data_IF_652640319876
#
_entry.id   IF_652640319876
#
_cell.length_a   1.000
_cell.length_b   1.000
_cell.length_c   1.000
_cell.angle_alpha   90.00
_cell.angle_beta   90.00
_cell.angle_gamma   90.00
#
_symmetry.space_group_name_H-M   'P 1'
#
loop_
_entity.id
_entity.type
_entity.pdbx_description
1 polymer ?
#
# COMPACT_ATOMS: atom_id res chain seq x y z
N UNK A 1 6.36 16.43 -6.85
CA UNK A 1 6.30 17.25 -6.62
C UNK A 1 5.97 18.32 -5.65
N UNK A 2 4.78 18.92 -5.82
CA UNK A 2 4.53 20.40 -4.97
C UNK A 2 3.76 20.16 -3.81
N UNK A 3 3.40 17.90 -3.78
CA UNK A 3 2.89 17.88 -2.23
C UNK A 3 3.78 18.14 -0.96
N UNK A 4 5.02 17.42 -1.38
CA UNK A 4 6.06 17.65 -0.28
C UNK A 4 6.79 19.02 0.29
N UNK A 5 6.43 19.87 -0.87
CA UNK A 5 6.99 21.24 -0.94
C UNK A 5 5.09 22.31 -0.12
N UNK A 6 4.41 21.52 -0.62
CA UNK A 6 3.07 21.96 0.26
C UNK A 6 2.97 22.07 1.59
N UNK A 7 3.47 20.70 2.18
CA UNK A 7 3.71 20.32 3.68
C UNK A 7 4.67 21.02 4.40
N UNK A 8 5.42 21.36 3.36
CA UNK A 8 6.99 21.92 4.51
C UNK A 8 6.89 23.24 4.63
N UNK A 9 6.24 23.98 3.46
CA UNK A 9 5.75 25.25 3.68
C UNK A 9 4.77 25.74 4.68
N UNK A 10 3.60 24.87 4.46
CA UNK A 10 2.19 25.30 5.55
C UNK A 10 2.03 24.88 6.46
N UNK A 11 3.22 23.44 7.29
CA UNK A 11 3.45 23.57 8.85
C UNK A 11 4.80 23.46 8.94
N UNK A 12 5.19 24.53 8.15
CA UNK A 12 6.36 25.12 8.76
C UNK A 12 7.49 23.40 9.11
N UNK A 13 7.58 22.27 8.50
CA UNK A 13 8.14 21.17 8.96
C UNK A 13 8.92 20.84 7.95
N UNK A 14 10.43 20.34 8.28
CA UNK A 14 11.80 19.79 7.67
C UNK A 14 11.27 18.10 7.51
N UNK A 15 11.24 17.72 6.13
CA UNK A 15 11.58 16.32 5.93
C UNK A 15 12.45 16.01 5.77
N UNK A 16 12.73 14.87 6.81
CA UNK A 16 14.07 14.43 7.33
C UNK A 16 14.60 13.43 6.02
N UNK A 17 16.00 13.61 5.84
CA UNK A 17 16.61 12.53 5.09
C UNK A 17 16.92 11.47 6.13
N UNK A 18 17.02 10.72 5.33
CA UNK A 18 16.99 8.84 5.79
C UNK A 18 17.61 8.35 5.14
N UNK A 19 18.00 7.06 5.42
CA UNK A 19 18.16 5.52 4.64
C UNK A 19 17.53 5.28 3.29
N UNK A 20 18.15 4.69 2.14
CA UNK A 20 17.38 3.81 1.62
C UNK A 20 18.42 2.39 2.30
N UNK A 21 17.04 1.51 2.41
CA UNK A 21 17.56 0.26 2.40
C UNK A 21 16.97 -1.17 1.79
N UNK A 22 17.76 -2.11 1.73
CA UNK A 22 17.40 -3.39 0.73
C UNK A 22 16.58 -3.98 1.49
N UNK A 23 15.86 -5.18 1.05
CA UNK A 23 14.62 -5.60 1.89
C UNK A 23 15.15 -6.73 3.04
N UNK A 24 16.61 -6.92 2.92
CA UNK A 24 17.55 -7.76 4.26
C UNK A 24 18.06 -6.40 5.17
N UNK A 25 17.47 -5.20 5.33
CA UNK A 25 18.11 -4.17 5.75
C UNK A 25 19.33 -3.77 5.37
N UNK A 26 19.84 -3.69 4.57
CA UNK A 26 21.11 -3.09 4.02
C UNK A 26 21.20 -1.79 3.59
N UNK A 27 22.24 -1.29 4.01
CA UNK A 27 22.08 0.41 3.82
C UNK A 27 22.36 0.36 2.43
N UNK A 28 22.03 1.17 1.49
CA UNK A 28 21.90 1.39 0.09
C UNK A 28 22.27 2.97 -0.68
N UNK A 29 21.67 4.06 0.65
CA UNK A 29 21.75 5.27 0.05
C UNK A 29 21.28 6.54 1.06
N UNK A 30 21.32 7.43 0.89
CA UNK A 30 20.17 8.83 1.28
C UNK A 30 19.19 9.29 0.83
N UNK A 31 17.82 8.51 1.76
CA UNK A 31 16.89 9.49 0.82
C UNK A 31 16.39 11.12 1.08
N UNK A 32 15.47 11.66 0.42
CA UNK A 32 15.37 12.69 0.33
C UNK A 32 14.40 13.19 1.15
N UNK A 33 13.68 12.31 2.08
CA UNK A 33 12.42 12.29 2.75
C UNK A 33 11.17 11.68 2.76
N UNK A 34 10.74 10.81 3.23
CA UNK A 34 10.08 9.84 2.93
C UNK A 34 9.21 10.14 2.54
N UNK A 35 8.08 11.26 2.42
CA UNK A 35 7.11 12.06 1.50
C UNK A 35 7.32 11.74 0.63
N UNK A 36 8.03 11.56 -0.22
CA UNK A 36 9.05 11.68 -1.66
C UNK A 36 8.83 10.82 -2.33
N UNK A 37 8.31 9.75 -1.95
CA UNK A 37 8.78 8.21 -2.40
C UNK A 37 7.30 7.81 -2.42
N UNK A 38 6.97 6.77 -3.69
CA UNK A 38 5.47 6.25 -3.17
C UNK A 38 6.34 4.84 -3.82
N UNK A 39 5.46 4.16 -3.29
CA UNK A 39 5.60 2.32 -3.25
C UNK A 39 5.05 2.20 -4.90
N UNK A 40 6.11 0.97 -5.23
CA UNK A 40 6.20 0.89 -6.57
C UNK A 40 7.47 2.03 -7.57
N UNK A 41 7.45 2.91 -6.99
CA UNK A 41 8.50 4.12 -7.17
C UNK A 41 9.59 3.72 -8.53
N UNK A 42 9.86 3.60 -9.75
CA UNK A 42 11.40 3.15 -9.94
C UNK A 42 12.58 4.30 -10.75
N UNK A 43 11.79 5.28 -10.77
CA UNK A 43 12.62 6.39 -10.96
C UNK A 43 12.92 7.48 -10.03
N UNK A 44 13.94 8.10 -10.20
CA UNK A 44 14.42 9.37 -9.51
C UNK A 44 14.79 9.34 -8.13
N UNK A 45 14.92 7.56 -7.70
CA UNK A 45 15.52 7.24 -6.44
C UNK A 45 17.15 7.60 -6.27
N UNK A 46 17.90 8.22 -7.09
CA UNK A 46 19.08 8.84 -6.94
C UNK A 46 20.54 7.54 -6.73
N UNK A 47 20.19 6.58 -6.58
CA UNK A 47 20.88 5.67 -6.50
C UNK A 47 21.31 4.45 -7.41
N UNK A 48 22.01 4.50 -7.75
CA UNK A 48 22.44 3.67 -9.09
C UNK A 48 22.98 1.69 -8.13
N UNK A 49 21.75 0.66 -8.55
CA UNK A 49 22.63 -0.55 -8.25
C UNK A 49 22.67 -1.33 -9.50
N UNK A 50 22.80 -0.71 -10.65
CA UNK A 50 23.12 -1.46 -11.40
C UNK A 50 21.95 -2.82 -12.68
N UNK A 51 20.84 -2.35 -11.75
CA UNK A 51 19.13 -3.19 -11.83
C UNK A 51 18.45 -1.89 -11.95
N UNK A 52 17.39 -2.74 -12.09
CA UNK A 52 15.65 -1.61 -11.76
C UNK A 52 15.48 -1.93 -10.34
N UNK A 53 15.49 -1.04 -9.70
CA UNK A 53 14.91 -0.99 -8.29
C UNK A 53 14.06 -0.39 -8.03
N UNK A 54 13.37 -0.79 -7.09
CA UNK A 54 11.58 -0.14 -7.04
C UNK A 54 11.58 0.17 -5.13
N UNK A 55 10.68 1.01 -5.20
CA UNK A 55 10.06 1.68 -3.77
C UNK A 55 9.82 0.49 -2.87
N UNK A 56 9.25 -0.75 -2.56
CA UNK A 56 8.91 -1.60 -1.61
C UNK A 56 8.03 -1.40 -0.77
N UNK A 57 8.52 -0.80 0.59
CA UNK A 57 8.16 -0.72 1.89
C UNK A 57 8.51 1.06 1.90
N UNK A 58 7.91 1.42 2.80
CA UNK A 58 8.06 2.80 3.62
C UNK A 58 7.90 2.25 5.10
N UNK A 59 9.33 2.41 5.87
CA UNK A 59 8.92 2.24 7.48
C UNK A 59 9.00 3.64 7.63
N UNK A 60 8.73 3.62 8.26
CA UNK A 60 8.03 5.42 9.20
C UNK A 60 8.62 5.36 10.45
N UNK A 61 8.42 4.62 11.06
CA UNK A 61 9.12 4.73 12.72
C UNK A 61 10.89 4.75 12.89
N UNK A 62 11.42 4.49 11.41
CA UNK A 62 13.37 4.02 11.76
C UNK A 62 13.25 5.09 10.49
N UNK A 63 12.66 5.97 9.58
CA UNK A 63 12.58 6.92 8.52
C UNK A 63 13.48 6.25 7.27
N UNK A 64 12.65 4.97 6.72
CA UNK A 64 13.67 4.18 6.10
C UNK A 64 12.65 4.09 4.93
N UNK A 65 12.79 4.27 3.60
CA UNK A 65 12.62 4.11 2.04
C UNK A 65 13.37 2.30 2.19
N UNK A 66 12.46 1.35 1.76
CA UNK A 66 12.86 -0.25 1.27
C UNK A 66 12.99 -0.03 -0.16
N UNK A 67 14.06 -0.95 -0.55
CA UNK A 67 14.23 -0.45 -2.25
C UNK A 67 14.23 -2.54 -2.47
N UNK A 68 13.51 -2.87 -3.53
CA UNK A 68 13.51 -4.51 -3.42
C UNK A 68 13.83 -4.63 -5.68
N UNK A 69 13.00 -5.73 -5.22
CA UNK A 69 12.68 -6.15 -7.12
C UNK A 69 11.10 -6.06 -7.53
N UNK A 70 11.04 -5.96 -8.39
CA UNK A 70 9.29 -5.47 -8.49
C UNK A 70 8.73 -6.85 -8.03
N UNK A 71 9.22 -8.10 -8.05
CA UNK A 71 8.68 -9.28 -7.45
C UNK A 71 7.98 -9.18 -5.63
N UNK A 72 9.14 -8.25 -5.18
CA UNK A 72 8.48 -7.71 -3.86
C UNK A 72 7.46 -7.12 -3.57
N UNK A 73 7.02 -6.27 -4.97
CA UNK A 73 5.95 -5.77 -4.80
C UNK A 73 4.83 -6.43 -4.29
N UNK A 74 4.89 -7.46 -5.40
CA UNK A 74 2.85 -8.56 -5.03
C UNK A 74 2.73 -8.92 -4.09
N UNK A 75 1.72 -9.23 -3.04
CA UNK A 75 1.26 -10.06 -2.08
C UNK A 75 -0.09 -10.55 -2.53
N UNK A 76 -0.42 -11.27 -2.55
CA UNK A 76 -1.87 -12.12 -2.40
C UNK A 76 -2.78 -12.17 -1.79
N UNK A 77 -2.59 -11.11 -0.50
CA UNK A 77 -3.67 -10.47 0.76
C UNK A 77 -3.15 -9.10 1.48
N UNK A 78 -4.15 -8.81 1.99
CA UNK A 78 -4.19 -7.67 2.58
C UNK A 78 -5.36 -7.35 3.76
N UNK A 79 -4.87 -6.88 5.01
CA UNK A 79 -6.41 -6.80 5.59
C UNK A 79 -6.42 -5.04 5.94
N UNK A 80 -7.72 -4.99 6.11
CA UNK A 80 -8.61 -3.70 6.18
C UNK A 80 -9.28 -2.98 7.60
N UNK A 81 -8.84 -2.02 7.78
CA UNK A 81 -10.15 -1.21 8.82
C UNK A 81 -10.54 -0.71 8.41
N UNK A 82 -11.48 -0.11 9.71
CA UNK A 82 -12.43 0.78 9.34
C UNK A 82 -13.69 0.66 8.14
N UNK A 83 -13.76 -0.63 7.87
CA UNK A 83 -14.05 -1.38 6.94
C UNK A 83 -16.49 -0.95 7.18
N UNK A 84 -16.58 -0.30 5.90
CA UNK A 84 -18.02 -0.44 5.96
C UNK A 84 -18.55 -0.83 5.36
N UNK A 85 -19.68 -1.96 5.40
CA UNK A 85 -20.61 -2.78 3.85
C UNK A 85 -21.95 -2.26 4.24
N UNK A 86 -22.20 -1.91 2.98
CA UNK A 86 -23.62 -1.71 2.62
C UNK A 86 -24.86 -3.07 3.12
N UNK A 87 -24.61 -3.82 2.27
CA UNK A 87 -25.38 -5.38 2.41
C UNK A 87 -25.64 -5.49 4.42
N UNK A 88 -24.64 -5.68 4.80
CA UNK A 88 -24.23 -6.09 5.89
C UNK A 88 -24.19 -5.43 7.22
N UNK A 89 -24.49 -5.82 8.07
CA UNK A 89 -23.87 -5.44 9.42
C UNK A 89 -22.41 -5.79 9.76
N UNK A 90 -22.04 -7.24 9.79
CA UNK A 90 -21.32 -7.78 10.04
C UNK A 90 -21.18 -9.19 9.26
N UNK A 91 -19.79 -9.88 8.59
CA UNK A 91 -19.76 -11.30 7.93
C UNK A 91 -19.96 -12.23 8.82
N UNK A 92 -20.66 -13.22 8.70
CA UNK A 92 -20.47 -14.40 10.03
C UNK A 92 -19.56 -15.42 9.01
N UNK A 93 -19.61 -15.55 7.57
CA UNK A 93 -18.74 -16.11 6.71
C UNK A 93 -17.70 -15.51 6.05
N UNK A 94 -16.83 -16.23 5.58
CA UNK A 94 -16.26 -15.58 3.95
C UNK A 94 -17.16 -15.47 2.57
N UNK A 95 -17.37 -14.36 2.31
CA UNK A 95 -17.97 -14.30 1.00
C UNK A 95 -16.85 -14.08 -0.42
N UNK A 96 -17.14 -14.53 -1.38
CA UNK A 96 -16.70 -14.25 -2.54
C UNK A 96 -17.26 -13.11 -3.03
N UNK A 97 -15.94 -12.02 -3.61
CA UNK A 97 -15.96 -10.50 -4.20
C UNK A 97 -15.39 -10.51 -5.37
N UNK A 98 -15.37 -9.33 -5.81
CA UNK A 98 -14.24 -8.37 -6.36
C UNK A 98 -13.62 -7.08 -5.53
N UNK A 99 -12.55 -6.88 -5.82
CA UNK A 99 -11.79 -5.80 -5.00
C UNK A 99 -10.80 -5.23 -5.94
N UNK A 100 -10.59 -3.77 -5.63
CA UNK A 100 -9.87 -2.94 -6.22
C UNK A 100 -9.01 -2.08 -5.34
N UNK A 101 -7.66 -2.21 -5.09
CA UNK A 101 -6.90 -1.53 -4.44
C UNK A 101 -6.35 0.19 -4.80
N UNK A 102 -6.64 0.23 -6.21
CA UNK A 102 -6.52 1.31 -7.10
C UNK A 102 -7.73 1.85 -7.72
N UNK A 103 -7.70 3.32 -8.00
CA UNK A 103 -8.83 3.63 -8.67
C UNK A 103 -8.70 3.41 -10.37
N UNK A 104 -7.50 2.86 -11.23
CA UNK A 104 -6.88 2.90 -12.40
C UNK A 104 -6.88 1.55 -12.84
N UNK A 105 -7.36 0.84 -11.54
CA UNK A 105 -7.14 -0.65 -11.74
C UNK A 105 -8.44 -1.62 -12.26
N UNK A 106 -8.56 -2.69 -12.49
CA UNK A 106 -9.59 -3.67 -12.87
C UNK A 106 -10.02 -4.22 -11.55
N UNK A 107 -11.47 -4.52 -11.05
CA UNK A 107 -11.65 -5.26 -10.30
C UNK A 107 -10.87 -7.03 -10.12
N UNK A 108 -10.64 -7.22 -8.81
CA UNK A 108 -9.77 -8.89 -9.07
C UNK A 108 -10.28 -9.46 -8.26
N UNK A 109 -10.62 -10.55 -8.40
CA UNK A 109 -11.15 -11.73 -7.54
C UNK A 109 -11.02 -11.95 -6.26
N UNK A 110 -11.54 -12.09 -5.11
CA UNK A 110 -10.91 -12.15 -4.09
C UNK A 110 -11.96 -13.05 -2.91
N UNK A 111 -11.37 -13.55 -1.94
CA UNK A 111 -12.39 -13.72 -0.57
C UNK A 111 -12.65 -12.54 0.52
N UNK A 112 -13.34 -12.18 1.17
CA UNK A 112 -13.44 -11.22 2.45
C UNK A 112 -13.55 -12.10 3.40
N UNK A 113 -13.38 -12.10 4.24
CA UNK A 113 -13.42 -12.72 5.78
C UNK A 113 -13.41 -11.67 6.80
N UNK A 114 -13.60 -11.84 7.62
CA UNK A 114 -13.96 -10.77 9.26
C UNK A 114 -12.71 -11.32 9.86
N UNK A 115 -11.98 -11.09 10.58
CA UNK A 115 -10.55 -11.43 11.56
C UNK A 115 -10.80 -11.10 12.81
N UNK A 116 -11.97 -10.80 13.82
CA UNK A 116 -12.23 -9.81 14.79
C UNK A 116 -11.68 -8.45 14.72
N UNK A 117 -11.91 -7.52 15.74
CA UNK A 117 -11.80 -6.11 16.06
C UNK A 117 -11.51 -5.14 14.91
N UNK A 118 -12.97 -5.56 14.35
CA UNK A 118 -13.05 -4.30 12.91
C UNK A 118 -12.08 -4.91 12.06
N UNK A 119 -11.21 -5.98 11.80
CA UNK A 119 -10.45 -6.09 11.06
C UNK A 119 -10.90 -7.27 10.20
N UNK A 120 -10.72 -7.17 8.80
CA UNK A 120 -11.11 -7.21 7.71
C UNK A 120 -10.02 -7.97 7.12
N UNK A 121 -10.12 -9.04 6.51
CA UNK A 121 -8.76 -10.44 5.00
C UNK A 121 -9.47 -10.50 4.18
N UNK A 122 -8.91 -9.89 2.93
CA UNK A 122 -9.18 -10.25 1.89
C UNK A 122 -7.86 -10.61 1.17
N UNK A 123 -8.28 -12.08 0.51
CA UNK A 123 -7.39 -12.65 0.03
C UNK A 123 -7.25 -12.93 -1.51
N UNK A 124 -6.86 -12.57 -2.18
CA UNK A 124 -7.02 -12.70 -3.88
C UNK A 124 -6.72 -13.59 -4.67
N UNK A 125 -7.38 -13.97 -5.41
CA UNK A 125 -6.67 -15.19 -6.12
C UNK A 125 -5.66 -15.41 -7.19
N UNK A 126 -5.23 -13.92 -7.58
CA UNK A 126 -3.80 -13.85 -7.88
C UNK A 126 -3.10 -12.26 -7.33
N UNK A 127 -1.54 -12.45 -7.31
CA UNK A 127 -0.89 -11.49 -6.49
C UNK A 127 -1.36 -10.07 -7.24
N UNK A 128 -1.49 -9.30 -6.21
CA UNK A 128 -1.65 -7.77 -6.52
C UNK A 128 -0.19 -6.73 -6.10
N UNK A 129 -0.24 -6.28 -7.30
CA UNK A 129 0.70 -5.26 -7.52
C UNK A 129 0.79 -4.35 -6.03
N UNK A 130 1.76 -3.58 -5.25
CA UNK A 130 1.79 -2.83 -5.03
C UNK A 130 0.55 -2.05 -4.03
N UNK A 131 0.45 -2.84 -3.39
CA UNK A 131 -0.82 -2.55 -2.46
C UNK A 131 -0.31 -2.29 -1.32
N UNK A 132 -0.88 -1.15 -0.80
CA UNK A 132 -0.34 0.08 -0.07
C UNK A 132 -0.82 0.66 1.16
N UNK A 133 -0.40 0.43 2.09
CA UNK A 133 -1.07 0.60 3.80
C UNK A 133 -1.25 2.25 3.73
N UNK A 134 -2.69 2.49 4.32
CA UNK A 134 -3.41 3.71 4.16
C UNK A 134 -4.07 4.23 3.08
N UNK A 135 -4.23 2.79 2.13
CA UNK A 135 -4.71 3.53 1.08
C UNK A 135 -6.37 2.53 0.91
N UNK A 136 -7.27 3.09 0.17
CA UNK A 136 -8.40 3.00 0.21
C UNK A 136 -8.42 1.03 -0.25
N UNK A 137 -9.60 0.06 -0.21
CA UNK A 137 -9.94 -0.86 -0.64
C UNK A 137 -11.53 -0.62 -0.93
N UNK A 138 -11.90 -1.15 -2.26
CA UNK A 138 -13.14 -1.17 -2.47
C UNK A 138 -13.82 -2.68 -2.63
N UNK A 139 -14.60 -2.93 -2.01
CA UNK A 139 -15.70 -4.66 -2.53
C UNK A 139 -16.59 -4.73 -3.36
N UNK A 140 -16.83 -4.94 -4.41
CA UNK A 140 -17.45 -5.22 -5.20
C UNK A 140 -18.41 -6.56 -5.23
N UNK A 141 -19.89 -7.05 -5.98
CA UNK A 141 -20.02 -8.37 -6.03
C UNK A 141 -21.23 -7.69 -7.86
N UNK A 142 -20.70 -7.92 -8.39
CA UNK A 142 -20.73 -7.75 -9.87
C UNK A 142 -20.68 -6.56 -9.71
N UNK A 143 -21.73 -5.44 -10.45
CA UNK A 143 -21.72 -4.13 -10.41
C UNK A 143 -21.90 -3.01 -9.39
N UNK A 144 -22.35 -3.88 -7.95
CA UNK A 144 -22.82 -3.21 -6.86
C UNK A 144 -21.68 -2.79 -5.69
N UNK A 145 -21.73 -1.96 -5.01
CA UNK A 145 -20.54 -1.58 -3.94
C UNK A 145 -21.15 -2.22 -3.01
N UNK A 146 -20.01 -3.37 -2.70
CA UNK A 146 -20.66 -4.09 -1.06
C UNK A 146 -20.05 -3.09 0.13
N UNK A 147 -18.99 -2.42 -0.56
CA UNK A 147 -18.37 -1.65 1.03
C UNK A 147 -16.79 -1.07 0.29
N UNK A 148 -16.13 -1.09 1.77
CA UNK A 148 -14.54 -0.77 0.99
C UNK A 148 -13.97 -0.23 2.76
N UNK A 149 -12.42 0.03 3.31
CA UNK A 149 -12.08 -0.12 3.96
C UNK A 149 -10.52 0.65 3.62
N UNK A 150 -9.56 0.79 4.56
CA UNK A 150 -8.63 1.39 4.46
C UNK A 150 -7.32 0.06 4.71
N UNK A 151 -6.69 -0.06 3.99
CA UNK A 151 -5.42 -0.60 3.94
C UNK A 151 -4.36 -0.50 4.99
N UNK A 152 -4.78 -1.92 5.89
CA UNK A 152 -2.89 -1.61 7.23
C UNK A 152 -2.44 -2.99 7.13
#
# INVERSE_FOLDING_TARGET
GDYSSFIKKFKNIDVPEGDFVSTDGKFLGKHKGIINYTIGQRKGLGIALGKPAYVVKKNIPENQVVIGDESDLYTSSLDACDVNLIPFDTLEKPIEITAKTRYSQSEQNAVLSYKGDGIYHVEFEKPQRAVTKGQAVVFYDGDIVVGGGTII
#
